data_IF_968001761464
#
_entry.id   IF_968001761464
#
_cell.length_a   1.000
_cell.length_b   1.000
_cell.length_c   1.000
_cell.angle_alpha   90.00
_cell.angle_beta   90.00
_cell.angle_gamma   90.00
#
_symmetry.space_group_name_H-M   'P 1'
#
loop_
_entity.id
_entity.type
_entity.pdbx_description
1 polymer ?
#
# COMPACT_ATOMS: atom_id res chain seq x y z
N UNK A 1 11.20 4.15 14.93
CA UNK A 1 9.84 5.22 15.20
C UNK A 1 8.99 4.73 14.23
N UNK A 2 7.93 4.49 14.41
CA UNK A 2 6.75 3.74 13.05
C UNK A 2 6.58 5.39 12.54
N UNK A 3 6.60 5.63 10.92
CA UNK A 3 6.29 5.91 10.06
C UNK A 3 5.16 6.06 9.39
N UNK A 4 4.03 6.90 8.47
CA UNK A 4 2.85 6.79 7.63
C UNK A 4 3.00 6.60 6.19
N UNK A 5 2.95 5.41 5.88
CA UNK A 5 3.01 5.10 4.22
C UNK A 5 1.54 5.07 3.69
N UNK A 6 1.30 5.76 2.65
CA UNK A 6 0.17 6.33 1.89
C UNK A 6 -0.12 5.03 0.97
N UNK A 7 -0.21 3.79 0.83
CA UNK A 7 0.14 2.92 -0.21
C UNK A 7 -1.61 3.05 -1.09
N UNK A 8 -0.96 2.96 -2.46
CA UNK A 8 -2.52 3.04 -3.48
C UNK A 8 -2.13 1.86 -4.34
N UNK A 9 -3.27 0.85 -4.19
CA UNK A 9 -3.27 -0.30 -5.11
C UNK A 9 -4.47 -0.17 -5.59
N UNK A 10 -4.52 -1.07 -7.13
CA UNK A 10 -5.07 -1.59 -7.61
C UNK A 10 -4.70 -2.59 -9.05
N UNK A 11 -5.98 -3.12 -9.31
CA UNK A 11 -5.54 -3.58 -10.90
C UNK A 11 -5.56 -3.02 -11.83
N UNK A 12 -4.07 -3.12 -12.54
CA UNK A 12 -3.82 -2.37 -13.69
C UNK A 12 -4.77 -2.66 -15.00
N UNK A 13 -5.78 -3.33 -15.20
CA UNK A 13 -7.07 -3.40 -15.64
C UNK A 13 -8.29 -3.46 -15.00
N UNK A 14 -8.45 -2.95 -14.08
CA UNK A 14 -10.09 -2.70 -13.68
C UNK A 14 -9.63 -1.71 -12.11
N UNK A 15 -10.76 -0.28 -13.04
CA UNK A 15 -10.88 0.60 -11.52
C UNK A 15 -11.62 -0.13 -10.62
N UNK A 16 -11.80 0.24 -9.43
CA UNK A 16 -11.35 1.44 -8.65
C UNK A 16 -9.77 0.90 -8.13
N UNK A 17 -9.26 2.09 -8.20
CA UNK A 17 -8.01 2.12 -7.36
C UNK A 17 -8.14 2.58 -5.98
N UNK A 18 -7.70 1.83 -4.98
CA UNK A 18 -7.66 1.95 -3.71
C UNK A 18 -6.46 2.53 -3.06
N UNK A 19 -6.55 3.42 -2.21
CA UNK A 19 -5.55 4.03 -1.26
C UNK A 19 -6.00 3.98 0.51
N UNK A 20 -4.99 3.58 1.20
CA UNK A 20 -5.10 3.30 2.28
C UNK A 20 -3.70 4.15 3.05
N UNK A 21 -3.49 4.30 4.51
CA UNK A 21 -2.95 4.42 5.30
C UNK A 21 -2.30 3.62 6.14
N UNK A 22 -0.78 2.88 6.26
CA UNK A 22 -0.24 1.40 7.41
C UNK A 22 0.85 2.55 8.09
N UNK A 23 0.64 2.40 9.43
CA UNK A 23 2.01 2.70 10.01
C UNK A 23 3.09 1.38 9.86
N UNK A 24 4.15 1.49 9.14
CA UNK A 24 5.30 0.81 9.01
C UNK A 24 6.62 1.45 9.52
N UNK A 25 7.51 0.65 9.61
CA UNK A 25 8.76 1.11 10.10
C UNK A 25 9.96 1.73 8.57
N UNK A 26 9.33 0.94 7.74
CA UNK A 26 9.71 1.58 6.09
C UNK A 26 8.80 1.11 4.78
N UNK A 27 9.54 1.46 3.67
CA UNK A 27 8.25 1.42 3.03
C UNK A 27 7.89 -0.32 2.18
N UNK A 28 9.18 -1.60 2.81
CA UNK A 28 9.11 -2.73 2.62
C UNK A 28 8.21 -3.30 3.29
N UNK A 29 7.97 -2.78 4.64
CA UNK A 29 6.66 -3.24 5.93
C UNK A 29 5.62 -2.89 5.29
N UNK A 30 5.25 -1.28 4.53
CA UNK A 30 4.00 -0.98 4.14
C UNK A 30 3.59 -1.72 2.88
N UNK A 31 4.70 -2.14 2.00
CA UNK A 31 4.02 -3.46 0.71
C UNK A 31 4.23 -4.35 1.23
N UNK A 32 4.35 -4.87 2.15
CA UNK A 32 4.20 -6.21 2.96
C UNK A 32 2.57 -6.59 3.44
N UNK A 33 2.62 -5.27 4.48
CA UNK A 33 1.42 -5.43 4.90
C UNK A 33 0.43 -4.97 4.22
N UNK A 34 0.18 -4.29 2.87
CA UNK A 34 -0.71 -3.93 1.87
C UNK A 34 -1.27 -5.38 0.93
N UNK A 35 -0.17 -6.02 0.67
CA UNK A 35 -0.30 -6.97 0.11
C UNK A 35 -1.18 -8.05 0.95
N UNK A 36 -0.68 -8.26 2.19
CA UNK A 36 -1.17 -9.09 3.23
C UNK A 36 -2.69 -8.54 3.48
N UNK A 37 -2.89 -7.36 2.99
CA UNK A 37 -4.34 -6.74 3.46
C UNK A 37 -5.22 -6.97 2.52
N UNK A 38 -4.48 -7.17 0.77
CA UNK A 38 -5.14 -7.17 -0.40
C UNK A 38 -4.06 -7.91 -1.44
N UNK A 39 -4.62 -9.06 -1.25
CA UNK A 39 -3.64 -9.97 -1.85
C UNK A 39 -3.71 -10.23 -3.53
N UNK A 40 -4.61 -9.56 -3.86
CA UNK A 40 -5.83 -9.53 -5.22
C UNK A 40 -5.39 -8.49 -5.70
N UNK A 41 -4.68 -7.26 -5.25
CA UNK A 41 -4.56 -6.31 -5.88
C UNK A 41 -2.90 -5.49 -5.84
N UNK A 42 -2.29 -5.37 -7.16
CA UNK A 42 -0.75 -4.60 -7.61
C UNK A 42 -1.09 -3.09 -6.31
N UNK A 43 0.45 -3.07 -5.73
CA UNK A 43 0.59 -1.84 -5.78
C UNK A 43 1.13 -0.77 -6.47
N UNK A 44 0.51 0.36 -6.76
CA UNK A 44 0.76 1.18 -8.25
C UNK A 44 1.77 2.50 -7.32
N UNK A 45 1.15 2.78 -5.97
CA UNK A 45 2.96 3.74 -5.50
C UNK A 45 2.67 3.33 -3.78
N UNK A 46 3.81 4.08 -3.27
CA UNK A 46 3.67 3.99 -2.03
C UNK A 46 4.21 5.39 -1.71
N UNK A 47 3.61 6.54 -0.39
CA UNK A 47 4.20 7.31 -0.72
C UNK A 47 4.38 8.04 1.27
N UNK A 48 5.57 8.13 1.69
CA UNK A 48 5.95 8.39 3.06
C UNK A 48 4.93 9.90 3.73
N UNK A 49 4.27 10.01 4.38
CA UNK A 49 3.23 10.57 4.91
C UNK A 49 3.96 11.49 6.07
#
# INVERSE_FOLDING_TARGET
MKKRYEVHMGDPGKLPHISFIVQAENEFEAEKLANKRYPKLEICSIKEK
#
